data_IF_291046370210
#
_entry.id   IF_291046370210
#
_cell.length_a   1.000
_cell.length_b   1.000
_cell.length_c   1.000
_cell.angle_alpha   90.00
_cell.angle_beta   90.00
_cell.angle_gamma   90.00
#
_symmetry.space_group_name_H-M   'P 1'
#
loop_
_entity.id
_entity.type
_entity.pdbx_description
1 polymer ?
#
# COMPACT_ATOMS: atom_id res chain seq x y z
N UNK A 1 -16.61 -12.06 17.78
CA UNK A 1 -15.64 -11.03 17.81
C UNK A 1 -15.55 -10.81 16.75
N UNK A 2 -15.53 -9.40 16.32
CA UNK A 2 -14.43 -9.45 14.93
C UNK A 2 -13.83 -8.44 15.10
N UNK A 3 -12.52 -8.99 15.73
CA UNK A 3 -11.47 -8.03 16.16
C UNK A 3 -10.23 -8.27 15.46
N UNK A 4 -10.24 -8.62 14.18
CA UNK A 4 -9.34 -8.81 13.04
C UNK A 4 -9.52 -8.08 11.59
N UNK A 5 -10.56 -7.27 11.64
CA UNK A 5 -11.30 -6.65 10.71
C UNK A 5 -10.71 -4.94 10.70
N UNK A 6 -11.17 -4.45 11.55
CA UNK A 6 -11.10 -3.11 12.09
C UNK A 6 -10.11 -2.28 11.54
N UNK A 7 -8.63 -2.73 12.31
CA UNK A 7 -7.64 -1.61 12.59
C UNK A 7 -6.90 -2.03 11.07
N UNK A 8 -6.92 -3.41 10.57
CA UNK A 8 -5.99 -3.42 9.07
C UNK A 8 -7.08 -2.75 8.17
N UNK A 9 -7.98 -2.66 7.79
CA UNK A 9 -8.93 -1.73 6.83
C UNK A 9 -9.21 -0.43 6.84
N UNK A 10 -8.70 0.14 8.48
CA UNK A 10 -8.31 1.20 8.52
C UNK A 10 -7.17 2.26 8.10
N UNK A 11 -5.94 1.45 8.41
CA UNK A 11 -4.60 1.70 7.83
C UNK A 11 -4.48 1.54 6.47
N UNK A 12 -5.16 0.77 5.91
CA UNK A 12 -5.46 0.21 4.20
C UNK A 12 -5.93 1.67 3.45
N UNK A 13 -7.38 2.12 3.90
CA UNK A 13 -7.75 3.43 3.92
C UNK A 13 -7.28 4.76 3.68
N UNK A 14 -5.98 4.94 4.75
CA UNK A 14 -5.63 6.31 5.24
C UNK A 14 -3.92 5.82 3.80
N UNK A 15 -3.56 4.67 3.98
CA UNK A 15 -2.49 4.07 2.70
C UNK A 15 -3.28 4.98 1.46
N UNK A 16 -4.59 4.43 1.11
CA UNK A 16 -5.34 4.68 -0.31
C UNK A 16 -5.06 6.56 -0.19
N UNK A 17 -5.83 7.34 0.85
CA UNK A 17 -6.04 8.32 0.74
C UNK A 17 -4.45 9.20 0.50
N UNK A 18 -3.72 8.78 1.43
CA UNK A 18 -2.02 9.05 1.16
C UNK A 18 -1.55 9.36 -0.26
N UNK A 19 -1.54 8.29 -1.12
CA UNK A 19 -1.44 7.89 -2.77
C UNK A 19 -2.13 8.85 -3.19
N UNK A 20 -4.04 9.21 -2.94
CA UNK A 20 -4.43 10.12 -3.93
C UNK A 20 -4.30 11.72 -3.44
N UNK A 21 -3.62 11.95 -2.50
CA UNK A 21 -3.67 13.37 -1.80
C UNK A 21 -3.29 14.07 -2.84
N UNK A 22 -3.73 15.36 -3.26
CA UNK A 22 -3.56 16.05 -4.45
C UNK A 22 -2.21 17.56 -4.16
N UNK A 23 -1.68 17.43 -5.04
CA UNK A 23 -1.08 19.42 -4.64
C UNK A 23 0.24 18.65 -3.57
N UNK A 24 0.92 17.13 -3.58
CA UNK A 24 2.29 17.24 -2.62
C UNK A 24 3.23 16.92 -3.67
N UNK A 25 4.56 17.99 -3.52
CA UNK A 25 5.58 17.53 -4.41
C UNK A 25 6.64 16.91 -3.07
N UNK A 26 6.04 15.84 -3.15
CA UNK A 26 6.76 14.47 -2.98
C UNK A 26 6.65 12.92 -3.51
N UNK A 27 7.67 12.55 -3.34
CA UNK A 27 7.61 10.93 -4.38
C UNK A 27 6.26 9.98 -2.83
N UNK A 28 5.41 9.41 -3.71
CA UNK A 28 4.25 8.93 -2.42
C UNK A 28 4.85 7.39 -2.68
N UNK A 29 4.66 6.89 -1.40
CA UNK A 29 5.36 5.48 -1.29
C UNK A 29 4.53 5.06 -0.40
N UNK A 30 3.35 3.80 -0.80
CA UNK A 30 2.61 2.76 0.37
C UNK A 30 3.84 1.74 0.56
N UNK A 31 3.97 1.99 2.16
CA UNK A 31 4.20 0.67 2.66
C UNK A 31 3.73 -0.46 3.23
N UNK A 32 3.73 -1.24 2.37
CA UNK A 32 2.77 -2.75 2.94
C UNK A 32 3.68 -4.00 3.25
N UNK A 33 3.51 -4.61 4.40
CA UNK A 33 3.85 -5.74 4.77
C UNK A 33 2.93 -6.55 4.66
N UNK A 34 3.43 -7.85 4.51
CA UNK A 34 2.30 -9.06 4.68
C UNK A 34 1.74 -9.64 3.65
N UNK A 35 0.39 -10.35 3.75
CA UNK A 35 -0.03 -11.35 2.77
C UNK A 35 -0.83 -10.90 1.19
N UNK A 36 -0.48 -9.55 1.39
CA UNK A 36 -0.96 -8.71 0.23
C UNK A 36 -0.46 -9.12 -1.08
N UNK A 37 1.04 -9.33 -1.00
CA UNK A 37 1.85 -10.02 -2.27
C UNK A 37 1.43 -11.53 -2.65
N UNK A 38 0.62 -12.07 -1.94
CA UNK A 38 -0.06 -13.16 -1.98
C UNK A 38 -1.44 -13.27 -3.00
N UNK A 39 -1.53 -13.95 -4.33
CA UNK A 39 -2.56 -13.77 -5.03
C UNK A 39 -3.75 -14.75 -4.49
N UNK A 40 -4.51 -13.37 -4.06
CA UNK A 40 -6.19 -13.41 -3.26
C UNK A 40 -7.12 -12.90 -4.17
N UNK A 41 -8.45 -13.21 -3.63
CA UNK A 41 -9.86 -12.16 -4.02
C UNK A 41 -9.87 -11.07 -3.06
N UNK A 42 -8.85 -11.04 -2.16
CA UNK A 42 -9.04 -9.93 -0.80
C UNK A 42 -8.99 -8.56 -1.74
N UNK A 43 -9.61 -7.46 -1.15
CA UNK A 43 -9.48 -6.57 -1.47
C UNK A 43 -8.05 -5.62 -1.20
N UNK A 44 -7.65 -6.13 -0.50
CA UNK A 44 -6.00 -5.62 -0.38
C UNK A 44 -4.80 -6.02 -1.81
N UNK A 45 -4.96 -7.31 -2.26
CA UNK A 45 -4.71 -7.84 -3.43
C UNK A 45 -5.54 -7.16 -4.39
N UNK A 46 -6.40 -6.87 -4.71
CA UNK A 46 -7.14 -6.59 -5.48
C UNK A 46 -6.79 -4.76 -6.04
N UNK A 47 -6.12 -4.21 -4.46
CA UNK A 47 -5.71 -3.30 -4.47
C UNK A 47 -4.43 -2.70 -5.36
N UNK A 48 -3.58 -3.55 -5.03
CA UNK A 48 -2.36 -3.63 -5.74
C UNK A 48 -2.32 -3.78 -6.84
N UNK A 49 -3.30 -4.27 -7.81
CA UNK A 49 -3.12 -5.07 -8.74
C UNK A 49 -3.72 -3.85 -9.99
N UNK A 50 -4.97 -3.74 -9.41
CA UNK A 50 -6.08 -2.37 -9.70
C UNK A 50 -6.81 -1.64 -9.22
N UNK A 51 -6.65 -0.34 -9.03
CA UNK A 51 -5.97 0.52 -10.00
C UNK A 51 -4.82 1.30 -9.64
N UNK A 52 -4.30 1.35 -8.40
CA UNK A 52 -3.01 1.49 -8.06
C UNK A 52 -1.78 0.93 -8.71
N UNK A 53 -1.71 0.00 -9.65
CA UNK A 53 -0.47 -0.65 -9.88
C UNK A 53 0.76 -0.06 -10.54
N UNK A 54 0.86 1.63 -10.29
CA UNK A 54 1.64 2.36 -11.24
C UNK A 54 1.87 3.40 -9.85
N UNK A 55 1.58 3.37 -8.92
CA UNK A 55 1.75 3.70 -7.61
C UNK A 55 3.01 2.78 -7.02
N UNK A 56 4.21 3.37 -5.83
CA UNK A 56 4.97 3.12 -5.49
C UNK A 56 4.67 2.21 -4.35
N UNK A 57 4.12 1.55 -4.29
CA UNK A 57 3.43 0.34 -3.43
C UNK A 57 5.02 -0.79 -3.09
N UNK A 58 5.54 -0.73 -2.05
CA UNK A 58 6.55 -1.98 -1.87
C UNK A 58 6.16 -2.32 -0.31
N UNK A 59 7.27 -3.28 -0.20
CA UNK A 59 7.65 -3.82 1.32
C UNK A 59 8.61 -2.99 1.70
N UNK A 60 8.95 -2.96 2.77
CA UNK A 60 9.57 -2.12 4.23
C UNK A 60 11.04 -2.53 3.42
N UNK A 61 10.90 -4.27 3.47
CA UNK A 61 12.49 -4.34 3.03
C UNK A 61 12.96 -3.96 2.07
N UNK A 62 12.49 -3.51 0.73
CA UNK A 62 13.21 -3.11 -0.48
C UNK A 62 13.08 -1.51 -0.59
N UNK A 63 12.36 -1.20 0.41
CA UNK A 63 12.52 0.37 0.53
C UNK A 63 13.96 1.38 0.80
N UNK A 64 14.65 0.31 1.51
CA UNK A 64 15.90 1.02 0.83
C UNK A 64 16.44 1.21 -0.46
N UNK A 65 16.37 0.05 -1.25
CA UNK A 65 16.45 -0.09 -2.56
C UNK A 65 16.36 1.24 -2.81
N UNK A 66 14.48 1.19 -2.97
CA UNK A 66 14.41 2.41 -4.02
C UNK A 66 14.41 3.50 -3.49
N UNK A 67 15.04 3.87 -2.37
CA UNK A 67 15.86 5.07 -1.95
C UNK A 67 16.93 5.46 -2.55
N UNK A 68 17.82 4.30 -2.60
CA UNK A 68 19.26 4.45 -3.21
C UNK A 68 19.08 4.57 -4.82
N UNK A 69 17.75 4.10 -5.88
CA UNK A 69 17.96 3.81 -7.08
C UNK A 69 17.32 5.67 -7.67
N UNK A 70 16.58 6.33 -5.99
CA UNK A 70 16.27 7.94 -7.02
C UNK A 70 17.44 8.73 -6.70
#
# INVERSE_FOLDING_TARGET
>A
MPDFGGSQNSDFEDAVTMLEAKDVNAIRIAILDGVLYIRSNSKMHQFITNPYKNYNIMSALVLREFLFQV
#
